data_IF_763580890168
#
_entry.id   IF_763580890168
#
_cell.length_a   1.000
_cell.length_b   1.000
_cell.length_c   1.000
_cell.angle_alpha   90.00
_cell.angle_beta   90.00
_cell.angle_gamma   90.00
#
_symmetry.space_group_name_H-M   'P 1'
#
loop_
_entity.id
_entity.type
_entity.pdbx_description
1 polymer ?
#
# COMPACT_ATOMS: atom_id res chain seq x y z
N UNK A 1 21.67 7.36 -3.86
CA UNK A 1 20.59 7.64 -3.64
C UNK A 1 19.10 6.72 -2.98
N UNK A 2 18.69 6.99 -2.67
CA UNK A 2 17.50 5.72 -1.78
C UNK A 2 16.46 5.83 -1.92
N UNK A 3 15.88 6.29 -2.96
CA UNK A 3 14.30 6.31 -4.44
C UNK A 3 13.60 5.42 -3.94
N UNK A 4 12.47 5.07 -3.32
CA UNK A 4 11.21 4.06 -3.14
C UNK A 4 10.37 4.90 -4.02
N UNK A 5 9.81 2.97 -4.79
CA UNK A 5 8.90 2.77 -5.93
C UNK A 5 7.92 2.60 -5.13
N UNK A 6 6.25 3.22 -4.74
CA UNK A 6 5.39 2.96 -4.16
C UNK A 6 3.90 3.26 -4.52
N UNK A 7 2.98 2.14 -4.49
CA UNK A 7 1.90 1.70 -5.13
C UNK A 7 1.12 1.78 -4.66
N UNK A 8 0.09 2.19 -4.38
CA UNK A 8 -0.78 2.13 -4.05
C UNK A 8 -2.44 1.97 -4.65
N UNK A 9 -3.14 0.89 -3.82
CA UNK A 9 -4.39 0.91 -4.33
C UNK A 9 -5.86 0.45 -3.39
N UNK A 10 -7.01 1.12 -3.35
CA UNK A 10 -7.92 0.64 -2.56
C UNK A 10 -8.17 -0.77 -1.76
N UNK A 11 -7.93 -0.39 -0.82
CA UNK A 11 -8.90 -1.42 0.23
C UNK A 11 -9.22 -2.39 -0.19
N UNK A 12 -10.30 -1.69 -0.33
CA UNK A 12 -11.71 -3.14 -0.83
C UNK A 12 -11.53 -3.94 -2.50
N UNK A 13 -10.78 -3.48 -2.73
CA UNK A 13 -10.34 -3.95 -3.98
C UNK A 13 -9.69 -5.25 -4.00
N UNK A 14 -8.96 -5.26 -2.82
CA UNK A 14 -7.75 -6.44 -2.59
C UNK A 14 -8.17 -7.32 -1.87
N UNK A 15 -8.92 -6.84 -0.84
CA UNK A 15 -8.93 -7.97 0.69
C UNK A 15 -9.56 -8.82 0.12
N UNK A 16 -10.42 -9.96 0.86
CA UNK A 16 -11.42 -11.09 0.62
C UNK A 16 -12.32 -10.92 1.53
N UNK A 17 -12.45 -9.90 2.63
CA UNK A 17 -13.84 -9.00 3.30
C UNK A 17 -13.46 -7.18 3.61
N UNK A 18 -14.40 -6.90 3.70
CA UNK A 18 -14.40 -5.40 3.52
C UNK A 18 -13.43 -4.81 4.64
N UNK A 19 -12.93 -3.82 4.61
CA UNK A 19 -11.98 -3.75 5.81
C UNK A 19 -13.04 -2.84 6.71
N UNK A 20 -13.78 -2.38 7.12
CA UNK A 20 -15.22 -2.23 7.29
C UNK A 20 -15.68 -3.39 8.73
N UNK A 21 -14.93 -4.59 8.37
CA UNK A 21 -16.10 -5.71 9.32
C UNK A 21 -14.51 -6.58 10.01
N UNK A 22 -13.40 -5.66 9.38
CA UNK A 22 -12.25 -6.41 10.22
C UNK A 22 -12.13 -5.96 12.05
N UNK A 23 -12.07 -6.89 12.94
CA UNK A 23 -12.19 -6.74 14.20
C UNK A 23 -10.41 -5.85 14.22
N UNK A 24 -10.54 -4.86 15.32
CA UNK A 24 -9.39 -3.65 15.12
C UNK A 24 -8.37 -3.94 16.19
N UNK A 25 -8.62 -5.47 16.69
CA UNK A 25 -7.04 -6.26 17.27
C UNK A 25 -6.16 -7.19 16.25
N UNK A 26 -6.44 -6.58 14.88
CA UNK A 26 -6.26 -7.51 13.89
C UNK A 26 -4.86 -7.32 13.26
N UNK A 27 -3.52 -7.73 13.35
CA UNK A 27 -2.68 -7.40 12.64
C UNK A 27 -2.35 -7.75 11.21
N UNK A 28 -3.47 -8.23 10.94
CA UNK A 28 -3.00 -8.82 9.33
C UNK A 28 -4.74 -9.19 9.03
N UNK A 29 -4.69 -9.03 7.61
CA UNK A 29 -5.97 -9.25 7.10
C UNK A 29 -5.65 -9.90 5.46
N UNK A 30 -6.17 -11.01 5.23
CA UNK A 30 -6.32 -12.01 3.93
C UNK A 30 -6.56 -10.71 2.67
N UNK A 31 -5.58 -11.25 1.42
CA UNK A 31 -5.92 -10.74 0.33
C UNK A 31 -5.99 -11.59 -0.97
N UNK A 32 -6.93 -10.89 -1.82
CA UNK A 32 -6.61 -11.95 -2.98
C UNK A 32 -5.57 -11.26 -4.11
N UNK A 33 -4.73 -9.80 -3.93
CA UNK A 33 -3.70 -9.67 -4.82
C UNK A 33 -3.10 -8.75 -3.61
N UNK A 34 -1.27 -9.30 -4.60
CA UNK A 34 -0.60 -8.02 -3.60
C UNK A 34 0.38 -7.64 -5.26
N UNK A 35 0.50 -6.02 -4.94
CA UNK A 35 1.95 -5.60 -5.63
C UNK A 35 3.07 -5.70 -4.98
N UNK A 36 4.02 -6.63 -5.84
CA UNK A 36 5.25 -7.36 -5.09
C UNK A 36 6.62 -6.41 -6.32
N UNK A 37 7.64 -6.14 -5.97
CA UNK A 37 8.82 -6.25 -6.69
C UNK A 37 8.88 -7.81 -7.48
N UNK A 38 9.15 -8.33 -8.57
CA UNK A 38 9.58 -9.18 -9.21
C UNK A 38 10.76 -9.13 -9.85
N UNK A 39 11.38 -10.08 -10.08
CA UNK A 39 12.86 -10.45 -11.12
C UNK A 39 12.63 -11.42 -12.14
N UNK A 40 12.66 -11.10 -13.22
CA UNK A 40 12.55 -11.83 -14.35
C UNK A 40 13.77 -10.60 -15.75
N UNK A 41 13.86 -11.63 -16.00
CA UNK A 41 14.72 -11.14 -17.76
C UNK A 41 16.42 -10.45 -16.98
N UNK A 42 16.51 -10.45 -15.63
CA UNK A 42 17.69 -9.73 -14.92
C UNK A 42 17.34 -8.68 -14.48
N UNK A 43 16.07 -8.01 -14.64
CA UNK A 43 15.17 -6.80 -14.49
C UNK A 43 14.27 -6.99 -12.98
N UNK A 44 14.32 -6.25 -12.47
CA UNK A 44 13.68 -5.68 -11.33
C UNK A 44 12.52 -4.93 -11.79
N UNK A 45 11.11 -5.47 -11.84
CA UNK A 45 9.91 -5.07 -12.05
C UNK A 45 8.77 -5.09 -10.80
N UNK A 46 8.05 -3.75 -11.25
CA UNK A 46 6.78 -4.12 -10.19
C UNK A 46 5.45 -4.55 -10.89
N UNK A 47 5.38 -5.75 -10.17
CA UNK A 47 4.10 -6.83 -10.51
C UNK A 47 3.03 -7.16 -9.78
N UNK A 48 1.55 -7.02 -10.28
CA UNK A 48 0.78 -8.14 -9.55
C UNK A 48 0.71 -9.43 -8.90
N UNK A 49 0.40 -9.91 -8.18
CA UNK A 49 0.56 -11.46 -7.73
C UNK A 49 -0.79 -11.69 -7.43
N UNK A 50 -1.37 -13.22 -7.20
CA UNK A 50 -2.42 -13.82 -7.48
C UNK A 50 -2.32 -14.80 -7.11
N UNK A 51 -3.51 -16.26 -6.95
CA UNK A 51 -3.81 -17.12 -7.15
C UNK A 51 -2.87 -18.33 -5.64
N UNK A 52 -2.64 -17.56 -4.96
CA UNK A 52 -2.28 -18.37 -3.37
C UNK A 52 -2.83 -17.41 -2.39
N UNK A 53 -2.92 -18.16 -1.30
CA UNK A 53 -3.49 -17.30 0.01
C UNK A 53 -2.39 -16.53 0.63
N UNK A 54 -2.86 -15.32 0.55
CA UNK A 54 -1.77 -14.42 1.20
C UNK A 54 -2.68 -13.63 2.66
N UNK A 55 -1.62 -12.51 2.77
CA UNK A 55 -2.07 -11.84 3.69
C UNK A 55 -0.81 -10.72 4.55
N UNK A 56 -1.30 -9.77 4.55
CA UNK A 56 -0.80 -8.10 4.61
C UNK A 56 -0.83 -7.39 6.32
N UNK A 57 0.58 -6.86 6.52
CA UNK A 57 0.04 -6.38 7.48
C UNK A 57 -1.23 -5.11 7.53
N UNK A 58 -1.81 -5.17 8.60
CA UNK A 58 -3.01 -4.05 8.84
C UNK A 58 -2.06 -3.03 9.94
N UNK A 59 -2.10 -1.56 9.62
CA UNK A 59 -1.68 -0.06 10.64
C UNK A 59 -2.23 0.75 10.47
N UNK A 60 -2.51 0.93 11.46
CA UNK A 60 -3.44 2.36 11.82
C UNK A 60 -2.94 3.37 11.35
N UNK A 61 -3.50 4.48 10.58
CA UNK A 61 -2.74 5.72 10.13
C UNK A 61 -3.08 6.56 11.38
N UNK A 62 -1.77 7.55 12.10
CA UNK A 62 -2.17 8.28 12.91
C UNK A 62 -2.05 9.29 12.64
N UNK A 63 -2.62 10.60 13.27
CA UNK A 63 -3.04 11.94 12.30
C UNK A 63 -1.70 12.71 13.12
N UNK A 64 -1.68 13.98 12.30
CA UNK A 64 -0.54 15.10 12.43
C UNK A 64 -0.76 16.29 12.87
N UNK A 65 0.10 17.08 12.97
CA UNK A 65 -0.53 18.44 13.13
C UNK A 65 -1.34 19.36 11.56
N UNK A 66 -0.89 18.84 10.26
CA UNK A 66 -1.23 18.90 9.49
C UNK A 66 -2.96 18.39 9.02
N UNK A 67 -4.31 19.35 8.76
CA UNK A 67 -5.11 18.53 8.35
C UNK A 67 -4.90 17.59 7.26
N UNK A 68 -5.51 16.55 7.33
CA UNK A 68 -5.48 15.57 5.77
C UNK A 68 -4.36 14.57 5.55
N UNK A 69 -3.69 15.08 6.81
CA UNK A 69 -1.98 14.49 6.63
C UNK A 69 -1.96 12.87 8.03
N UNK A 70 -1.52 12.01 7.28
CA UNK A 70 -1.60 10.69 8.66
C UNK A 70 -0.21 10.40 8.21
N UNK A 71 0.32 9.59 9.30
CA UNK A 71 1.81 8.59 9.53
C UNK A 71 1.17 7.51 9.34
N UNK A 72 1.77 6.37 8.82
CA UNK A 72 1.56 5.21 9.23
C UNK A 72 3.05 4.60 9.09
N UNK A 73 3.03 3.54 10.08
CA UNK A 73 4.71 2.90 10.06
C UNK A 73 4.31 1.26 9.62
N UNK A 74 4.71 1.23 8.51
CA UNK A 74 4.95 -0.03 8.13
C UNK A 74 6.12 -0.78 8.90
N UNK A 75 6.19 -2.04 9.18
CA UNK A 75 7.34 -3.16 9.17
C UNK A 75 8.36 -2.72 7.98
N UNK A 76 9.53 -2.41 8.08
CA UNK A 76 10.68 -3.23 6.86
C UNK A 76 10.58 -1.91 6.41
N UNK A 77 9.28 -0.95 5.84
CA UNK A 77 9.78 0.61 5.32
C UNK A 77 10.19 2.14 6.29
N UNK A 78 10.18 2.72 5.51
CA UNK A 78 10.28 4.41 5.83
C UNK A 78 8.71 4.50 6.61
N UNK A 79 8.52 5.64 7.47
CA UNK A 79 7.33 6.08 7.97
C UNK A 79 6.53 6.58 6.66
N UNK A 80 5.44 6.40 6.68
CA UNK A 80 5.04 7.05 5.03
C UNK A 80 3.82 7.98 5.31
N UNK A 81 4.13 9.65 5.33
CA UNK A 81 3.14 10.64 5.43
C UNK A 81 2.52 10.64 4.07
N UNK A 82 1.21 10.17 4.55
CA UNK A 82 -0.42 10.22 3.79
C UNK A 82 -1.18 11.04 3.38
N UNK A 83 -1.66 11.71 2.11
CA UNK A 83 -2.80 12.95 2.30
C UNK A 83 -3.62 12.39 1.26
N UNK A 84 -4.64 12.22 1.02
CA UNK A 84 -6.13 11.51 -0.03
C UNK A 84 -6.66 12.22 0.30
N UNK A 85 -6.59 12.71 -1.24
CA UNK A 85 -7.18 14.40 -2.46
C UNK A 85 -8.19 14.09 -3.46
N UNK A 86 -9.15 14.05 -3.19
CA UNK A 86 -10.12 14.01 -4.45
C UNK A 86 -10.36 15.65 -5.13
N UNK A 87 -9.77 16.48 -4.75
CA UNK A 87 -9.95 17.72 -5.25
C UNK A 87 -8.75 17.46 -6.54
N UNK A 88 -7.96 17.14 -6.76
CA UNK A 88 -6.62 17.21 -7.24
C UNK A 88 -7.05 16.15 -8.29
N UNK A 89 -6.71 16.56 -9.87
CA UNK A 89 -6.75 15.48 -10.96
C UNK A 89 -5.43 14.79 -10.36
N UNK A 90 -5.40 13.47 -10.54
CA UNK A 90 -4.28 12.44 -10.42
C UNK A 90 -3.17 12.51 -11.27
N UNK A 91 -2.36 12.66 -10.87
CA UNK A 91 -0.65 12.55 -12.13
C UNK A 91 -0.61 11.05 -12.14
N UNK A 92 -0.28 10.47 -13.55
CA UNK A 92 0.55 8.98 -13.88
C UNK A 92 1.92 9.24 -14.25
N UNK A 93 2.65 9.65 -12.95
CA UNK A 93 4.08 9.94 -12.86
C UNK A 93 4.66 8.35 -13.48
N UNK A 94 5.56 8.27 -14.28
CA UNK A 94 6.11 7.21 -14.93
C UNK A 94 7.66 7.94 -14.51
N UNK A 95 8.36 7.71 -13.39
CA UNK A 95 9.68 8.38 -13.72
C UNK A 95 10.63 7.24 -14.24
N UNK A 96 11.71 7.53 -15.05
CA UNK A 96 12.53 6.50 -15.48
C UNK A 96 13.39 5.89 -14.75
N UNK A 97 13.90 4.35 -14.36
CA UNK A 97 14.29 3.56 -13.62
C UNK A 97 16.05 3.50 -14.47
#
# INVERSE_FOLDING_TARGET
MMSKIVTSLPADDITESPVSSLPLDKATVNVNVRVVDDVKDERQNISVVSGVPMSVPVVDAKPTERPGVFTASIPGAPVLNISVNNSTPAVQTLSPG
#
